data_IF_544674862554
#
_entry.id   IF_544674862554
#
_cell.length_a   1.000
_cell.length_b   1.000
_cell.length_c   1.000
_cell.angle_alpha   90.00
_cell.angle_beta   90.00
_cell.angle_gamma   90.00
#
_symmetry.space_group_name_H-M   'P 1'
#
loop_
_entity.id
_entity.type
_entity.pdbx_description
1 polymer ?
#
# COMPACT_ATOMS: atom_id res chain seq x y z
N UNK A 1 28.10 -2.46 -7.93
CA UNK A 1 27.33 -3.33 -8.45
C UNK A 1 26.68 -3.16 -9.85
N UNK A 2 27.11 -3.87 -10.54
CA UNK A 2 26.76 -3.87 -12.11
C UNK A 2 24.99 -4.14 -11.89
N UNK A 3 24.35 -2.65 -12.31
CA UNK A 3 22.95 -2.58 -12.22
C UNK A 3 21.76 -4.13 -13.49
N UNK A 4 21.13 -4.76 -12.67
CA UNK A 4 21.06 -5.91 -13.71
C UNK A 4 19.83 -5.27 -14.86
N UNK A 5 20.07 -6.37 -15.92
CA UNK A 5 19.49 -5.92 -17.18
C UNK A 5 17.96 -5.76 -17.24
N UNK A 6 17.74 -7.32 -16.05
CA UNK A 6 16.10 -7.53 -15.62
C UNK A 6 15.68 -6.65 -14.67
N UNK A 7 14.32 -6.29 -15.27
CA UNK A 7 13.25 -5.75 -14.03
C UNK A 7 13.11 -6.51 -12.66
N UNK A 8 13.14 -6.44 -11.83
CA UNK A 8 12.77 -6.86 -10.48
C UNK A 8 11.33 -6.74 -9.71
N UNK A 9 10.32 -7.20 -9.43
CA UNK A 9 9.03 -7.07 -8.65
C UNK A 9 8.61 -8.21 -7.60
N UNK A 10 7.71 -7.62 -7.13
CA UNK A 10 7.29 -8.57 -5.98
C UNK A 10 5.91 -9.69 -6.76
N UNK A 11 5.89 -10.15 -5.70
CA UNK A 11 4.51 -10.82 -6.18
C UNK A 11 3.46 -10.37 -6.32
N UNK A 12 2.90 -9.22 -5.99
CA UNK A 12 1.84 -8.85 -5.26
C UNK A 12 1.86 -7.63 -6.36
N UNK A 13 2.47 -7.74 -8.00
CA UNK A 13 2.13 -6.58 -8.69
C UNK A 13 2.69 -7.33 -10.01
N UNK A 14 1.79 -7.44 -10.96
CA UNK A 14 2.24 -7.91 -12.78
C UNK A 14 3.06 -7.04 -12.83
N UNK A 15 3.89 -7.08 -13.72
CA UNK A 15 4.81 -6.93 -14.85
C UNK A 15 4.33 -5.11 -15.75
N UNK A 16 3.00 -5.26 -15.87
CA UNK A 16 2.12 -4.21 -16.53
C UNK A 16 2.76 -3.05 -15.03
N UNK A 17 1.99 -3.39 -13.99
CA UNK A 17 1.90 -2.60 -13.02
C UNK A 17 3.28 -1.89 -11.90
N UNK A 18 4.06 -2.84 -11.95
CA UNK A 18 5.48 -2.47 -11.23
C UNK A 18 6.39 -1.96 -12.59
N UNK A 19 5.97 -2.02 -13.57
CA UNK A 19 6.73 -1.13 -14.88
C UNK A 19 6.33 0.42 -14.34
N UNK A 20 4.75 0.92 -13.69
CA UNK A 20 4.30 1.92 -14.35
C UNK A 20 5.00 2.26 -12.64
N UNK A 21 4.90 2.09 -11.40
CA UNK A 21 5.65 2.31 -10.07
C UNK A 21 7.12 2.47 -10.57
N UNK A 22 7.75 1.63 -11.11
CA UNK A 22 9.40 2.42 -11.32
C UNK A 22 9.62 3.22 -12.45
N UNK A 23 8.58 3.29 -13.36
CA UNK A 23 8.93 4.45 -13.76
C UNK A 23 8.30 5.92 -13.36
N UNK A 24 7.52 6.14 -12.48
CA UNK A 24 7.06 7.10 -11.71
C UNK A 24 8.14 7.61 -10.49
N UNK A 25 8.27 5.81 -9.95
CA UNK A 25 10.17 6.08 -8.90
C UNK A 25 11.06 7.14 -9.43
N UNK A 26 11.29 6.24 -10.75
CA UNK A 26 12.46 7.27 -11.78
C UNK A 26 12.02 8.93 -12.18
N UNK A 27 10.35 9.56 -12.26
CA UNK A 27 10.55 10.66 -13.24
C UNK A 27 9.80 11.61 -12.12
N UNK A 28 9.65 10.78 -10.54
CA UNK A 28 8.67 11.60 -9.74
C UNK A 28 9.68 12.62 -9.17
N UNK A 29 9.19 13.73 -8.94
CA UNK A 29 10.23 15.14 -8.20
C UNK A 29 10.45 14.35 -7.18
N UNK A 30 11.89 14.55 -6.12
CA UNK A 30 12.07 14.86 -4.65
C UNK A 30 10.79 15.59 -4.31
N UNK A 31 10.04 15.18 -2.90
CA UNK A 31 9.35 15.48 -2.31
C UNK A 31 10.26 16.35 -1.26
N UNK A 32 9.64 17.61 -0.42
CA UNK A 32 10.57 17.83 0.58
C UNK A 32 9.86 17.65 1.64
N UNK A 33 10.33 16.60 2.73
CA UNK A 33 9.93 15.83 3.72
C UNK A 33 9.01 14.57 3.35
N UNK A 34 7.66 14.59 4.07
CA UNK A 34 6.88 13.42 3.70
C UNK A 34 5.61 13.78 3.12
N UNK A 35 5.44 12.84 2.35
CA UNK A 35 4.76 12.91 1.17
C UNK A 35 3.32 12.44 2.20
N UNK A 36 3.30 11.92 3.06
CA UNK A 36 1.92 11.84 3.75
C UNK A 36 2.06 12.78 4.78
N UNK A 37 2.36 13.89 4.76
CA UNK A 37 2.10 15.26 5.62
C UNK A 37 1.36 16.19 5.11
N UNK A 38 1.95 16.25 3.41
CA UNK A 38 0.84 16.74 2.38
C UNK A 38 0.01 16.65 1.94
N UNK A 39 -0.99 17.14 2.13
CA UNK A 39 -2.30 16.05 1.10
C UNK A 39 -2.47 16.45 -0.27
N UNK A 40 -1.65 17.45 -0.46
CA UNK A 40 -1.46 17.63 -2.04
C UNK A 40 -1.01 16.77 -3.01
N UNK A 41 0.00 15.71 -1.67
CA UNK A 41 0.42 14.82 -2.39
C UNK A 41 -0.33 13.11 -2.68
N UNK A 42 -1.01 13.55 -2.21
CA UNK A 42 -2.54 12.15 -1.83
C UNK A 42 -3.17 12.29 -2.88
N UNK A 43 -3.72 11.07 -2.76
CA UNK A 43 -4.46 10.58 -4.14
C UNK A 43 -6.12 10.43 -3.39
N UNK A 44 -7.15 11.34 -3.43
CA UNK A 44 -8.15 11.68 -3.25
C UNK A 44 -8.77 11.52 -1.76
N UNK A 45 -7.90 11.81 -1.00
CA UNK A 45 -7.63 11.72 0.75
C UNK A 45 -8.93 12.39 1.13
N UNK A 46 -9.58 11.63 1.94
CA UNK A 46 -11.00 11.47 2.90
C UNK A 46 -10.60 12.02 4.56
N UNK A 47 -10.87 12.95 5.07
CA UNK A 47 -10.55 13.10 6.01
C UNK A 47 -11.56 12.48 7.12
N UNK A 48 -11.17 12.17 7.94
CA UNK A 48 -11.42 10.85 8.82
C UNK A 48 -10.66 11.63 10.45
N UNK A 49 -11.41 12.19 11.23
CA UNK A 49 -11.21 12.72 12.69
C UNK A 49 -9.05 13.34 12.70
N UNK A 50 -8.76 12.43 12.93
CA UNK A 50 -7.16 12.24 13.45
C UNK A 50 -6.68 11.69 12.14
N UNK A 51 -7.21 11.32 11.16
CA UNK A 51 -6.64 10.42 10.40
C UNK A 51 -6.96 10.94 8.83
N UNK A 52 -6.81 10.26 7.90
CA UNK A 52 -6.86 10.29 6.38
C UNK A 52 -6.44 9.23 5.57
N UNK A 53 -8.26 8.50 5.06
CA UNK A 53 -8.37 7.74 4.29
C UNK A 53 -7.41 8.00 2.59
N UNK A 54 -6.82 7.16 1.90
CA UNK A 54 -6.30 8.00 0.86
C UNK A 54 -6.42 6.87 -0.41
N UNK A 55 -6.13 6.76 -1.28
CA UNK A 55 -6.14 5.74 -2.12
C UNK A 55 -4.77 5.23 -2.38
N UNK A 56 -4.29 4.23 -2.58
CA UNK A 56 -3.23 3.75 -3.14
C UNK A 56 -2.35 3.78 -4.78
N UNK A 57 -2.21 5.07 -5.24
CA UNK A 57 -1.69 5.23 -6.49
C UNK A 57 -0.97 4.03 -7.04
N UNK A 58 -0.60 3.25 -6.65
CA UNK A 58 0.26 2.39 -7.20
C UNK A 58 -0.45 0.55 -6.37
N UNK A 59 -1.41 0.58 -6.29
CA UNK A 59 -2.36 -0.77 -5.79
C UNK A 59 -1.47 -2.40 -6.40
N UNK A 60 -1.87 -3.01 -5.35
CA UNK A 60 -1.57 -3.98 -5.85
C UNK A 60 -2.58 -4.96 -7.02
N UNK A 61 -1.91 -6.02 -7.57
CA UNK A 61 -2.38 -6.69 -8.68
C UNK A 61 -3.13 -8.11 -7.98
N UNK A 62 -2.24 -8.14 -6.66
CA UNK A 62 -3.41 -9.95 -6.13
C UNK A 62 -2.63 -9.47 -4.92
N UNK A 63 -3.17 -10.07 -3.57
CA UNK A 63 -3.43 -10.13 -2.14
C UNK A 63 -3.72 -11.15 -1.60
N UNK A 64 -3.06 -12.35 -1.00
CA UNK A 64 -3.44 -13.01 -0.22
C UNK A 64 -3.98 -14.70 -0.89
N UNK A 65 -3.59 -14.43 -2.43
CA UNK A 65 -4.00 -15.56 -3.58
C UNK A 65 -5.68 -15.01 -3.98
N UNK A 66 -5.46 -13.98 -3.68
CA UNK A 66 -7.07 -13.17 -4.87
C UNK A 66 -6.18 -11.90 -5.52
N UNK A 67 -7.80 -11.80 -6.51
CA UNK A 67 -7.05 -10.16 -6.55
C UNK A 67 -7.54 -9.17 -6.21
N UNK A 68 -6.79 -8.26 -6.25
CA UNK A 68 -7.20 -6.87 -5.27
C UNK A 68 -8.00 -5.93 -6.23
N UNK A 69 -9.33 -5.91 -5.55
CA UNK A 69 -10.29 -4.93 -6.42
C UNK A 69 -9.94 -3.51 -5.66
N UNK A 70 -9.88 -3.41 -4.85
CA UNK A 70 -9.75 -1.87 -4.18
C UNK A 70 -8.10 -1.90 -3.49
N UNK A 71 -7.84 -0.43 -3.53
CA UNK A 71 -6.32 -0.61 -2.03
C UNK A 71 -6.82 1.07 -1.38
N UNK A 72 -6.88 0.89 -0.27
CA UNK A 72 -6.90 2.29 0.34
C UNK A 72 -5.72 2.13 1.09
N UNK A 73 -5.35 3.59 2.18
CA UNK A 73 -4.59 3.41 2.86
C UNK A 73 -5.11 4.41 3.72
N UNK A 74 -5.17 4.07 5.32
CA UNK A 74 -5.18 4.90 6.67
C UNK A 74 -3.95 5.27 7.09
N UNK A 75 -3.76 6.67 7.03
CA UNK A 75 -3.01 7.79 7.62
C UNK A 75 -2.70 8.41 8.31
N UNK A 76 -2.44 8.38 9.75
CA UNK A 76 -2.62 9.89 11.08
C UNK A 76 -1.98 11.08 10.39
N UNK A 77 -2.64 12.38 10.44
CA UNK A 77 -2.28 13.09 9.95
C UNK A 77 -1.07 13.82 10.66
N UNK A 78 -0.79 13.16 12.18
CA UNK A 78 0.62 13.29 12.69
C UNK A 78 1.16 13.09 12.06
N UNK A 79 2.59 12.97 12.10
CA UNK A 79 3.50 12.18 11.46
C UNK A 79 4.07 11.02 12.91
N UNK A 80 4.01 9.95 12.70
CA UNK A 80 4.23 8.72 13.35
C UNK A 80 4.93 7.61 12.99
N UNK A 81 5.59 6.86 13.52
CA UNK A 81 6.14 6.04 12.64
C UNK A 81 5.54 4.42 13.11
N UNK A 82 5.03 4.44 14.01
CA UNK A 82 4.28 3.34 14.26
C UNK A 82 2.91 3.23 15.40
N UNK A 83 2.21 2.33 15.42
CA UNK A 83 0.85 2.59 16.29
C UNK A 83 1.15 2.48 17.51
N UNK A 84 1.84 2.62 18.45
CA UNK A 84 2.27 2.57 19.60
C UNK A 84 2.96 4.22 19.76
N UNK A 85 2.53 4.89 18.88
CA UNK A 85 3.46 6.33 19.14
C UNK A 85 2.08 7.74 18.87
N UNK A 86 1.12 6.34 18.50
CA UNK A 86 -0.12 7.35 18.80
C UNK A 86 -0.59 7.71 20.35
N UNK A 87 -1.45 8.90 20.08
CA UNK A 87 -2.14 9.10 21.85
C UNK A 87 -3.46 7.95 21.97
N UNK A 88 -3.80 7.76 22.68
CA UNK A 88 -4.78 7.57 23.18
C UNK A 88 -6.29 7.55 22.56
N UNK A 89 -6.22 8.67 22.33
CA UNK A 89 -7.26 9.56 21.15
C UNK A 89 -7.34 9.03 20.18
N UNK A 90 -6.34 8.92 19.35
CA UNK A 90 -5.60 8.45 18.11
C UNK A 90 -5.76 7.15 18.05
N UNK A 91 -5.72 6.16 18.87
CA UNK A 91 -5.77 4.84 18.90
C UNK A 91 -7.28 4.44 18.54
N UNK A 92 -7.88 5.07 19.58
CA UNK A 92 -9.38 4.57 19.59
C UNK A 92 -9.94 4.97 18.24
N UNK A 93 -9.61 6.27 18.00
CA UNK A 93 -9.91 6.60 16.51
C UNK A 93 -9.30 5.58 15.09
N UNK A 94 -8.04 5.19 15.32
CA UNK A 94 -7.77 4.23 14.78
C UNK A 94 -8.51 3.09 14.39
N UNK A 95 -8.69 2.08 15.56
CA UNK A 95 -9.24 1.18 15.80
C UNK A 95 -10.78 0.79 15.16
N UNK A 96 -11.76 1.91 15.67
CA UNK A 96 -12.81 2.34 15.14
C UNK A 96 -12.77 2.51 13.61
N UNK A 97 -11.74 3.18 12.97
CA UNK A 97 -11.62 3.14 11.22
C UNK A 97 -11.33 1.99 10.81
N UNK A 98 -10.85 1.27 11.51
CA UNK A 98 -10.12 0.03 11.30
C UNK A 98 -11.21 -1.26 11.28
N UNK A 99 -12.11 -0.90 12.37
CA UNK A 99 -13.60 -1.79 12.65
C UNK A 99 -14.29 -1.69 11.10
N UNK A 100 -14.42 -0.28 11.11
CA UNK A 100 -15.52 0.16 10.14
C UNK A 100 -15.19 -0.69 8.20
N UNK A 101 -14.27 -0.59 8.03
CA UNK A 101 -13.38 -0.68 6.89
C UNK A 101 -13.52 -2.37 6.88
N UNK A 102 -12.91 -3.20 8.07
CA UNK A 102 -13.11 -4.75 8.20
C UNK A 102 -14.46 -4.90 7.79
N UNK A 103 -15.32 -4.51 8.94
CA UNK A 103 -16.94 -4.59 7.89
C UNK A 103 -17.37 -4.62 6.73
N UNK A 104 -16.61 -3.21 5.67
CA UNK A 104 -17.30 -3.29 4.79
C UNK A 104 -16.00 -4.37 3.48
N UNK A 105 -15.51 -5.16 4.38
CA UNK A 105 -14.68 -6.60 3.52
C UNK A 105 -13.32 -5.81 3.15
N UNK A 106 -12.50 -4.62 3.64
CA UNK A 106 -11.39 -5.17 3.76
C UNK A 106 -10.44 -5.38 4.27
N UNK A 107 -9.41 -6.02 3.78
CA UNK A 107 -8.52 -7.04 5.09
C UNK A 107 -7.39 -5.50 5.23
N UNK A 108 -6.57 -6.10 6.73
CA UNK A 108 -6.47 -4.67 7.20
C UNK A 108 -4.68 -5.35 7.43
N UNK A 109 -3.63 -4.42 7.09
CA UNK A 109 -2.04 -4.93 6.99
C UNK A 109 -1.55 -3.44 6.96
N UNK A 110 -0.64 -3.42 7.98
CA UNK A 110 0.61 -2.51 8.38
C UNK A 110 2.04 -3.45 8.32
N UNK A 111 2.61 -2.52 7.40
CA UNK A 111 3.93 -3.47 7.96
C UNK A 111 4.78 -2.25 8.71
N UNK A 112 5.90 -3.38 9.43
CA UNK A 112 6.64 -2.93 10.54
C UNK A 112 7.58 -1.76 10.22
N UNK A 113 8.36 -0.97 10.79
CA UNK A 113 8.91 0.19 10.72
C UNK A 113 10.18 -0.39 9.85
N UNK A 114 10.86 -1.62 9.98
CA UNK A 114 11.94 -2.13 9.45
C UNK A 114 12.06 -3.25 9.02
N UNK A 115 10.70 -3.31 8.23
CA UNK A 115 10.17 -4.24 6.82
C UNK A 115 11.02 -3.45 5.44
N UNK A 116 11.87 -4.29 4.86
CA UNK A 116 12.18 -3.85 3.62
C UNK A 116 11.87 -3.67 2.46
N UNK A 117 10.14 -3.77 2.54
CA UNK A 117 9.05 -3.39 2.06
C UNK A 117 8.51 -2.43 2.10
N UNK A 118 9.22 -1.53 3.19
CA UNK A 118 8.25 -0.29 3.99
C UNK A 118 8.81 0.96 3.26
N UNK A 119 8.25 1.85 2.41
CA UNK A 119 9.11 2.96 1.16
C UNK A 119 8.41 4.04 1.65
N UNK A 120 7.58 4.55 2.60
CA UNK A 120 7.82 5.76 3.68
C UNK A 120 7.77 5.53 4.72
N UNK A 121 8.24 6.24 5.61
CA UNK A 121 8.59 6.57 6.45
C UNK A 121 7.97 7.57 7.80
N UNK A 122 6.45 7.03 7.34
CA UNK A 122 4.95 7.39 8.11
C UNK A 122 4.24 6.56 8.43
N UNK A 123 3.60 6.22 9.32
CA UNK A 123 2.65 5.02 9.63
C UNK A 123 1.68 4.57 8.69
N UNK A 124 1.38 3.98 7.78
CA UNK A 124 0.39 3.70 6.94
C UNK A 124 -0.18 2.42 7.30
N UNK A 125 -1.44 2.27 7.31
CA UNK A 125 -2.32 1.20 7.39
C UNK A 125 -3.04 0.56 5.68
N UNK A 126 -2.75 -0.34 5.07
CA UNK A 126 -3.37 -0.95 4.24
C UNK A 126 -4.65 -1.46 3.94
N UNK A 127 -5.62 -0.54 4.33
CA UNK A 127 -7.00 -1.55 3.82
C UNK A 127 -7.19 -1.98 2.02
N UNK A 128 -7.14 -3.50 2.11
CA UNK A 128 -7.27 -4.12 1.08
C UNK A 128 -8.67 -5.26 0.37
N UNK A 129 -9.09 -4.48 -0.40
CA UNK A 129 -10.21 -5.16 -0.91
C UNK A 129 -10.15 -6.50 -1.78
N UNK A 130 -10.43 -7.53 -1.93
CA UNK A 130 -10.14 -8.40 -2.65
C UNK A 130 -11.58 -9.22 -3.65
N UNK A 131 -11.29 -9.61 -4.40
CA UNK A 131 -12.43 -10.59 -4.77
C UNK A 131 -12.80 -11.62 -4.03
N UNK A 132 -14.14 -12.07 -4.07
CA UNK A 132 -14.64 -13.62 -3.63
C UNK A 132 -13.64 -14.71 -4.41
N UNK A 133 -13.79 -14.41 -5.71
CA UNK A 133 -12.80 -15.91 -6.47
C UNK A 133 -11.22 -15.77 -5.92
N UNK A 134 -10.68 -16.92 -5.68
CA UNK A 134 -9.39 -17.09 -5.71
C UNK A 134 -8.79 -17.22 -7.25
N UNK A 135 -7.65 -16.95 -7.23
CA UNK A 135 -6.83 -17.42 -8.18
C UNK A 135 -6.28 -18.45 -8.04
N UNK A 136 -6.91 -19.24 -9.41
CA UNK A 136 -6.64 -20.64 -9.67
C UNK A 136 -5.19 -20.82 -10.32
N UNK A 137 -4.76 -20.21 -11.07
CA UNK A 137 -3.33 -20.79 -11.27
C UNK A 137 -2.52 -19.29 -11.15
N UNK A 138 -0.83 -19.44 -10.79
CA UNK A 138 0.18 -18.04 -10.54
C UNK A 138 1.48 -18.65 -10.93
N UNK A 139 1.87 -17.82 -12.15
CA UNK A 139 3.43 -18.06 -12.48
C UNK A 139 4.11 -16.61 -11.92
N UNK A 140 4.92 -16.68 -10.95
CA UNK A 140 5.66 -15.62 -10.52
C UNK A 140 7.06 -15.94 -10.72
N UNK A 141 8.15 -15.28 -11.46
CA UNK A 141 9.52 -15.15 -11.38
C UNK A 141 9.99 -13.31 -10.90
N UNK A 142 10.83 -13.56 -9.83
CA UNK A 142 11.17 -12.33 -9.16
C UNK A 142 12.03 -11.57 -10.13
N UNK A 143 13.05 -12.59 -10.94
CA UNK A 143 13.89 -11.96 -12.25
C UNK A 143 14.31 -12.76 -12.83
N UNK A 144 13.86 -12.41 -14.45
CA UNK A 144 12.98 -11.36 -14.39
C UNK A 144 11.76 -11.20 -13.91
N UNK A 145 11.27 -9.96 -13.82
CA UNK A 145 9.81 -10.24 -13.55
C UNK A 145 8.74 -10.32 -14.21
N UNK A 146 8.09 -11.30 -13.55
CA UNK A 146 7.22 -12.22 -14.46
C UNK A 146 6.28 -12.33 -13.38
N UNK A 147 5.19 -11.91 -13.42
CA UNK A 147 3.46 -12.42 -12.35
C UNK A 147 2.64 -12.30 -13.44
N UNK A 148 1.96 -13.67 -13.91
CA UNK A 148 0.76 -13.94 -14.31
C UNK A 148 -0.22 -14.94 -13.74
N UNK A 149 -1.23 -14.49 -13.46
CA UNK A 149 -2.49 -15.09 -13.07
C UNK A 149 -3.64 -15.43 -14.22
N UNK A 150 -4.22 -16.65 -13.86
CA UNK A 150 -5.48 -17.00 -14.13
C UNK A 150 -6.84 -16.68 -13.02
N UNK A 151 -8.21 -16.70 -12.91
CA UNK A 151 -8.93 -16.59 -12.08
C UNK A 151 -9.89 -18.12 -12.72
#
# INVERSE_FOLDING_TARGET
MRQSKYLAGPITRTRKSQKKYNYYKKTAKPVDGCVFCDPREMLDPIDRGNFRVIGNRFMYDTWDGCQVTDHLMVIPKRHVHSVKDLTQDEQLEYLALLSEYEGDGYSIYSRAMNAATRTVDHLHTHLIQLDLAPIKAMVYLTKPHVMLFKK
#
